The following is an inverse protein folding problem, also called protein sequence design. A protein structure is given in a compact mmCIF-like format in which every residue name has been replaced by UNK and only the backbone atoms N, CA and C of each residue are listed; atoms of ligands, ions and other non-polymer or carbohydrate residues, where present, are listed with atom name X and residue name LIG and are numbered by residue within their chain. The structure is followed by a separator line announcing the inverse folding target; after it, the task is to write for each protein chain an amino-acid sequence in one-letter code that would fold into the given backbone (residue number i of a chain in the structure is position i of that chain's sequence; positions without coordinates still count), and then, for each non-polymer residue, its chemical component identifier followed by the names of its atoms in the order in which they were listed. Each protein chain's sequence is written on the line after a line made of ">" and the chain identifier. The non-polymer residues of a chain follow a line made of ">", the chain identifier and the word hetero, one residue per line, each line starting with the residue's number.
data_IF_293901694925
#
_entry.id   IF_293901694925
#
_cell.length_a   1.000
_cell.length_b   1.000
_cell.length_c   1.000
_cell.angle_alpha   90.00
_cell.angle_beta   90.00
_cell.angle_gamma   90.00
#
_symmetry.space_group_name_H-M   'P 1'
#
loop_
_entity.id
_entity.type
_entity.pdbx_description
1 polymer ?
#
# COMPACT_ATOMS: atom_id res chain seq x y z
N UNK A 1 19.38 -5.97 -5.60
CA UNK A 1 18.40 -6.17 -4.40
C UNK A 1 17.24 -5.88 -5.07
N UNK A 2 16.27 -6.99 -5.33
CA UNK A 2 14.71 -6.67 -5.92
C UNK A 2 14.35 -5.80 -4.91
N UNK A 3 13.12 -5.55 -5.43
CA UNK A 3 11.84 -3.98 -4.85
C UNK A 3 10.91 -4.12 -4.99
N UNK A 4 10.23 -4.29 -3.73
CA UNK A 4 8.53 -4.39 -4.07
C UNK A 4 8.04 -2.89 -3.70
N UNK A 5 7.09 -2.22 -4.41
CA UNK A 5 5.95 -1.28 -3.72
C UNK A 5 4.79 -1.74 -3.18
N UNK A 6 4.43 -1.17 -2.06
CA UNK A 6 3.03 -1.54 -1.46
C UNK A 6 2.30 -0.50 -0.79
N UNK A 7 1.34 -0.51 -1.39
CA UNK A 7 0.65 0.65 -1.78
C UNK A 7 -1.20 0.65 -1.40
N UNK A 8 -1.22 1.33 -0.44
CA UNK A 8 -2.57 1.35 0.88
C UNK A 8 -3.18 2.53 0.14
N UNK A 9 -4.71 2.66 0.15
CA UNK A 9 -5.78 3.73 -0.41
C UNK A 9 -6.10 3.88 0.25
N UNK A 10 -7.41 4.32 0.32
CA UNK A 10 -8.00 5.73 1.38
C UNK A 10 -8.69 4.70 2.33
N UNK A 11 -9.02 5.49 3.77
CA UNK A 11 -9.04 5.56 5.17
C UNK A 11 -8.05 4.30 5.56
N UNK A 12 -6.81 3.27 5.41
CA UNK A 12 -5.98 2.55 5.57
C UNK A 12 -5.15 3.31 6.80
N UNK A 13 -5.22 4.42 6.58
CA UNK A 13 -4.43 5.06 7.73
C UNK A 13 -4.96 5.31 8.69
N UNK A 14 -6.23 5.06 9.16
CA UNK A 14 -7.04 5.13 10.19
C UNK A 14 -7.58 3.41 10.91
N UNK A 15 -6.60 2.95 10.36
CA UNK A 15 -6.07 1.11 10.91
C UNK A 15 -5.85 1.43 12.41
N UNK A 16 -6.32 0.86 13.00
CA UNK A 16 -6.08 0.67 14.60
C UNK A 16 -7.01 1.72 15.66
N UNK A 17 -7.52 2.53 14.77
CA UNK A 17 -8.15 3.88 15.23
C UNK A 17 -9.30 4.02 15.68
N UNK A 18 -10.45 3.22 15.18
CA UNK A 18 -11.76 2.91 14.63
C UNK A 18 -12.22 1.49 15.41
N UNK A 19 -13.23 1.02 16.38
CA UNK A 19 -13.33 0.00 16.95
C UNK A 19 -12.75 -0.88 17.12
N UNK A 20 -11.50 -1.07 17.78
CA UNK A 20 -10.91 -1.97 17.81
C UNK A 20 -11.40 -3.53 18.38
N UNK A 21 -12.45 -3.29 18.77
CA UNK A 21 -13.35 -4.90 19.10
C UNK A 21 -13.89 -4.87 17.44
N UNK A 22 -13.91 -4.67 16.75
CA UNK A 22 -14.69 -4.95 15.14
C UNK A 22 -13.21 -4.87 13.86
N UNK A 23 -12.34 -4.28 14.37
CA UNK A 23 -11.83 -4.12 13.04
C UNK A 23 -9.95 -4.22 13.37
N UNK A 24 -9.93 -4.69 14.59
CA UNK A 24 -8.85 -5.21 15.25
C UNK A 24 -7.69 -4.34 15.61
N UNK A 25 -6.79 -4.17 16.60
CA UNK A 25 -5.68 -3.57 16.96
C UNK A 25 -4.42 -2.91 16.40
N UNK A 26 -4.41 -3.95 14.86
CA UNK A 26 -3.16 -3.19 13.92
C UNK A 26 -3.23 -2.25 13.20
N UNK A 27 -2.35 -1.29 13.42
CA UNK A 27 -2.33 -0.01 12.93
C UNK A 27 -1.57 -0.34 11.59
N UNK A 28 -1.98 0.39 10.59
CA UNK A 28 -0.97 0.43 9.51
C UNK A 28 0.19 0.41 9.16
N UNK A 29 1.00 0.64 10.48
CA UNK A 29 2.15 0.97 10.53
C UNK A 29 2.61 -0.27 10.98
N UNK A 30 2.08 -1.34 12.00
CA UNK A 30 2.39 -2.92 12.24
C UNK A 30 2.42 -3.60 10.88
N UNK A 31 0.96 -3.61 10.28
CA UNK A 31 1.41 -3.83 9.43
C UNK A 31 2.54 -4.39 8.60
N UNK A 32 2.84 -2.67 7.86
CA UNK A 32 4.07 -2.19 7.29
C UNK A 32 5.50 -2.71 7.76
N UNK A 33 5.79 -2.55 9.17
CA UNK A 33 6.93 -3.19 10.08
C UNK A 33 6.72 -4.84 9.82
N UNK A 34 5.72 -5.56 9.74
CA UNK A 34 4.92 -6.99 9.61
C UNK A 34 5.72 -7.43 8.23
N UNK A 35 5.73 -6.57 7.23
CA UNK A 35 6.19 -6.76 5.55
C UNK A 35 7.29 -6.42 5.66
N UNK A 36 8.10 -5.37 6.36
CA UNK A 36 9.30 -4.95 6.20
C UNK A 36 10.33 -6.19 6.80
N UNK A 37 9.78 -6.83 7.85
CA UNK A 37 10.72 -7.95 8.16
C UNK A 37 10.74 -9.32 7.30
N UNK A 38 9.07 -9.39 6.89
CA UNK A 38 9.11 -10.22 6.08
C UNK A 38 10.15 -10.51 4.83
N UNK A 39 10.12 -8.99 4.16
CA UNK A 39 11.13 -8.77 2.80
C UNK A 39 12.85 -8.49 3.53
N UNK A 40 13.30 -8.54 4.42
CA UNK A 40 14.43 -8.37 5.03
C UNK A 40 14.89 -10.45 4.83
N UNK A 41 14.02 -10.75 5.48
CA UNK A 41 14.64 -12.29 5.28
C UNK A 41 14.17 -12.74 4.52
N UNK A 42 13.73 -12.19 2.77
CA UNK A 42 13.73 -12.62 1.69
C UNK A 42 14.74 -12.00 0.98
N UNK A 43 15.18 -11.14 1.47
CA UNK A 43 16.47 -10.24 0.58
C UNK A 43 15.76 -9.41 -0.46
N UNK A 44 14.82 -9.01 0.12
CA UNK A 44 13.48 -7.82 -0.66
C UNK A 44 13.72 -6.42 -0.42
N UNK A 45 14.07 -5.32 -0.86
CA UNK A 45 13.85 -4.41 -0.67
C UNK A 45 12.30 -3.81 -0.85
N UNK A 46 11.47 -2.96 -0.03
CA UNK A 46 10.05 -2.72 0.41
C UNK A 46 9.93 -1.12 0.54
N UNK A 47 9.21 -0.85 -0.72
CA UNK A 47 8.56 0.57 -0.26
C UNK A 47 7.19 0.67 0.10
N UNK A 48 7.03 1.60 0.79
CA UNK A 48 5.28 1.41 1.17
C UNK A 48 5.14 3.34 0.88
N UNK A 49 3.57 2.94 0.45
CA UNK A 49 2.77 4.43 0.34
C UNK A 49 1.22 4.26 0.73
N UNK A 50 1.11 5.35 0.92
CA UNK A 50 -0.22 5.09 1.83
C UNK A 50 -1.08 7.04 1.49
N UNK A 51 -2.27 6.49 0.37
CA UNK A 51 -2.88 8.29 0.16
C UNK A 51 -4.28 8.04 0.48
N UNK A 52 -5.20 9.00 0.38
CA UNK A 52 -6.36 8.94 0.72
C UNK A 52 -6.81 9.47 -0.70
N UNK A 53 -5.69 9.99 -1.78
CA UNK A 53 -6.40 10.98 -3.07
C UNK A 53 -5.67 9.94 -4.16
N UNK A 54 -6.69 10.01 -4.88
CA UNK A 54 -6.68 9.21 -6.06
C UNK A 54 -5.31 9.56 -7.02
N UNK A 55 -5.15 10.86 -7.48
CA UNK A 55 -3.96 11.58 -8.06
C UNK A 55 -2.89 11.20 -7.66
N UNK A 56 -2.44 10.99 -6.18
CA UNK A 56 -1.32 10.78 -5.70
C UNK A 56 -1.09 9.14 -5.87
N UNK A 57 -2.00 7.91 -5.70
CA UNK A 57 -1.94 7.03 -6.00
C UNK A 57 -1.22 6.82 -7.26
N UNK A 58 -2.44 7.46 -7.86
CA UNK A 58 -2.05 7.33 -9.59
C UNK A 58 -0.20 7.97 -10.22
N UNK A 59 0.07 8.82 -9.70
CA UNK A 59 1.21 9.60 -9.67
C UNK A 59 2.27 8.50 -8.89
N UNK A 60 2.06 7.97 -7.93
CA UNK A 60 2.96 7.07 -7.02
C UNK A 60 3.25 5.13 -7.67
N UNK A 61 2.44 5.02 -8.69
CA UNK A 61 2.17 3.99 -9.59
C UNK A 61 3.29 3.97 -10.62
N UNK A 62 2.58 5.41 -11.26
CA UNK A 62 3.80 5.92 -12.51
C UNK A 62 5.59 5.89 -12.21
N UNK A 63 5.27 6.49 -11.11
CA UNK A 63 6.84 6.59 -10.03
C UNK A 63 7.20 5.20 -10.47
N UNK A 64 6.31 4.23 -9.97
CA UNK A 64 6.86 2.68 -9.26
C UNK A 64 7.19 1.98 -10.70
N UNK A 65 6.71 2.22 -11.69
CA UNK A 65 6.67 1.42 -13.28
C UNK A 65 7.77 1.54 -13.66
N UNK A 66 9.37 2.80 -13.29
CA UNK A 66 10.23 2.60 -14.08
C UNK A 66 11.33 2.43 -12.91
N UNK A 67 10.83 2.00 -11.81
CA UNK A 67 11.93 1.68 -9.90
C UNK A 67 11.78 0.57 -9.25
N UNK A 68 10.79 -0.25 -9.40
CA UNK A 68 10.44 -1.56 -9.15
C UNK A 68 10.04 -2.30 -9.72
N UNK A 69 10.79 -3.94 -9.08
CA UNK A 69 9.90 -5.01 -9.82
C UNK A 69 9.11 -5.41 -9.77
N UNK A 70 7.76 -5.07 -8.85
CA UNK A 70 6.51 -5.64 -8.07
C UNK A 70 5.84 -4.65 -7.73
N UNK A 71 4.32 -4.25 -7.82
CA UNK A 71 3.55 -3.75 -6.87
C UNK A 71 2.53 -4.44 -6.23
N UNK A 72 2.54 -4.77 -4.74
CA UNK A 72 1.18 -4.56 -4.49
C UNK A 72 0.53 -3.66 -3.44
N UNK A 73 -0.65 -3.86 -4.01
CA UNK A 73 -1.77 -2.62 -4.23
C UNK A 73 -3.14 -3.18 -3.07
N UNK A 74 -3.78 -2.36 -2.22
CA UNK A 74 -4.62 -2.37 -1.23
C UNK A 74 -5.43 -1.47 -1.69
N UNK A 75 -6.44 -1.17 -2.85
CA UNK A 75 -7.10 0.01 -3.09
C UNK A 75 -8.12 0.43 -2.16
N UNK A 76 -8.25 0.11 -1.37
CA UNK A 76 -10.04 -0.11 0.26
C UNK A 76 -10.66 0.60 -1.31
N UNK A 77 -11.37 1.57 -0.64
CA UNK A 77 -12.86 1.49 -1.40
C UNK A 77 -12.30 2.08 -2.90
N UNK A 78 -11.53 2.49 -3.64
CA UNK A 78 -11.04 2.82 -4.60
C UNK A 78 -10.68 1.70 -5.92
N UNK A 79 -11.12 0.48 -5.40
CA UNK A 79 -11.15 -0.99 -5.66
C UNK A 79 -12.56 -1.23 -6.53
N UNK A 80 -13.72 -0.28 -6.21
CA UNK A 80 -14.75 -0.29 -6.87
C UNK A 80 -15.25 0.56 -7.36
N UNK A 81 -14.44 1.48 -7.56
CA UNK A 81 -14.67 3.08 -8.40
C UNK A 81 -13.73 3.69 -9.20
N UNK A 82 -12.74 3.37 -8.66
CA UNK A 82 -11.01 3.83 -9.58
C UNK A 82 -11.15 3.01 -11.05
N UNK A 83 -11.27 3.55 -12.23
CA UNK A 83 -10.83 3.30 -13.58
C UNK A 83 -9.67 3.73 -13.52
N UNK A 84 -8.88 5.00 -12.83
CA UNK A 84 -7.54 5.78 -13.32
C UNK A 84 -7.07 4.96 -12.67
N UNK A 85 -6.94 3.92 -11.55
CA UNK A 85 -6.40 3.13 -11.16
C UNK A 85 -5.40 2.06 -11.71
N UNK A 86 -6.87 1.72 -11.85
CA UNK A 86 -6.63 0.30 -12.99
C UNK A 86 -6.05 0.77 -14.12
N UNK A 87 -5.97 1.78 -14.80
CA UNK A 87 -5.91 2.13 -16.33
C UNK A 87 -4.43 2.67 -15.85
N UNK A 88 -3.46 2.79 -14.92
CA UNK A 88 -2.14 3.38 -14.02
C UNK A 88 -1.19 2.39 -14.06
N UNK A 89 -1.69 0.99 -14.02
CA UNK A 89 -0.28 0.33 -14.04
C UNK A 89 0.37 -0.28 -15.64
#
# INVERSE_FOLDING_TARGET
>A
MREIAVIHGPNLNLLGHREPQVYGQQSLQVINESISSLADSLSLKVRFFQSNAEHELVEFIHQCAESVDAVIINPAAFTHTSVAIRDAF
#
